data_IF_706523960718
#
_entry.id   IF_706523960718
#
_cell.length_a   1.000
_cell.length_b   1.000
_cell.length_c   1.000
_cell.angle_alpha   90.00
_cell.angle_beta   90.00
_cell.angle_gamma   90.00
#
_symmetry.space_group_name_H-M   'P 1'
#
loop_
_entity.id
_entity.type
_entity.pdbx_description
1 polymer ?
#
# COMPACT_ATOMS: atom_id res chain seq x y z
N UNK A 1 2.39 -19.92 -34.64
CA UNK A 1 1.30 -19.08 -34.19
C UNK A 1 1.98 -18.83 -32.59
N UNK A 2 2.53 -19.39 -31.35
CA UNK A 2 3.21 -18.99 -30.16
C UNK A 2 3.69 -17.87 -30.11
N UNK A 3 4.93 -18.34 -30.83
CA UNK A 3 6.28 -16.63 -30.64
C UNK A 3 6.22 -15.45 -30.82
N UNK A 4 5.30 -15.11 -32.11
CA UNK A 4 4.81 -13.91 -32.25
C UNK A 4 4.09 -13.12 -30.88
N UNK A 5 3.42 -13.92 -30.27
CA UNK A 5 2.31 -13.55 -29.48
C UNK A 5 3.19 -13.16 -27.97
N UNK A 6 4.04 -14.10 -28.11
CA UNK A 6 4.78 -13.88 -26.69
C UNK A 6 6.11 -12.60 -26.96
N UNK A 7 6.39 -12.20 -27.80
CA UNK A 7 7.21 -11.39 -28.61
C UNK A 7 6.20 -10.25 -28.28
N UNK A 8 5.40 -10.16 -28.87
CA UNK A 8 4.30 -8.78 -28.78
C UNK A 8 4.25 -8.60 -26.82
N UNK A 9 3.77 -9.64 -26.59
CA UNK A 9 3.25 -9.37 -25.12
C UNK A 9 4.50 -8.96 -23.88
N UNK A 10 6.03 -9.34 -24.85
CA UNK A 10 6.62 -8.86 -23.95
C UNK A 10 7.55 -7.14 -24.40
N UNK A 11 7.33 -7.09 -25.22
CA UNK A 11 7.14 -5.36 -26.01
C UNK A 11 6.48 -4.90 -24.74
N UNK A 12 5.27 -4.95 -24.72
CA UNK A 12 4.00 -4.34 -24.23
C UNK A 12 4.50 -4.46 -22.64
N UNK A 13 5.10 -5.19 -22.08
CA UNK A 13 5.16 -4.92 -20.10
C UNK A 13 6.25 -4.43 -20.29
N UNK A 14 7.78 -4.60 -20.95
CA UNK A 14 8.33 -3.62 -21.32
C UNK A 14 8.50 -2.22 -21.20
N UNK A 15 7.56 -1.57 -22.03
CA UNK A 15 7.56 -0.01 -22.01
C UNK A 15 6.39 0.16 -20.66
N UNK A 16 5.68 -0.50 -20.58
CA UNK A 16 5.06 -0.02 -19.01
C UNK A 16 6.10 -0.37 -17.86
N UNK A 17 6.41 -1.14 -18.16
CA UNK A 17 7.96 -1.24 -16.59
C UNK A 17 8.52 0.02 -17.02
N UNK A 18 9.00 0.16 -18.17
CA UNK A 18 9.83 1.42 -18.17
C UNK A 18 9.38 2.65 -18.09
N UNK A 19 7.85 2.90 -18.14
CA UNK A 19 7.42 3.69 -17.80
C UNK A 19 6.98 4.35 -16.27
N UNK A 20 6.84 2.76 -15.81
CA UNK A 20 6.44 3.07 -14.12
C UNK A 20 8.01 3.23 -13.53
N UNK A 21 9.00 2.90 -14.33
CA UNK A 21 10.57 3.11 -13.50
C UNK A 21 10.71 4.84 -13.86
N UNK A 22 10.25 5.55 -15.20
CA UNK A 22 10.28 7.17 -14.78
C UNK A 22 9.56 7.57 -14.04
N UNK A 23 8.13 6.75 -13.88
CA UNK A 23 7.63 7.86 -12.76
C UNK A 23 7.80 7.88 -11.52
N UNK A 24 8.94 6.58 -10.97
CA UNK A 24 9.10 6.82 -9.48
C UNK A 24 9.68 8.03 -9.22
N UNK A 25 9.33 8.58 -8.23
CA UNK A 25 9.96 9.71 -7.89
C UNK A 25 11.37 9.90 -7.26
N UNK A 26 11.91 9.41 -7.54
CA UNK A 26 13.30 8.67 -6.58
C UNK A 26 14.85 8.34 -8.15
N UNK A 27 15.53 8.78 -7.45
CA UNK A 27 16.79 7.78 -8.13
C UNK A 27 16.76 6.51 -8.30
N UNK A 28 17.11 5.61 -9.05
CA UNK A 28 17.78 4.18 -9.22
C UNK A 28 18.92 4.01 -9.70
N UNK A 29 19.44 3.13 -10.28
CA UNK A 29 20.43 2.93 -10.91
C UNK A 29 20.64 2.41 -12.19
N UNK A 30 21.07 2.20 -13.48
CA UNK A 30 20.57 1.66 -14.52
C UNK A 30 20.42 0.03 -13.95
N UNK A 31 21.22 -0.55 -13.42
CA UNK A 31 21.56 -2.33 -12.77
C UNK A 31 20.24 -2.48 -12.32
N UNK A 32 20.04 -1.65 -11.47
CA UNK A 32 18.58 -1.81 -10.53
C UNK A 32 17.26 -1.73 -11.46
N UNK A 33 17.20 -0.70 -12.09
CA UNK A 33 16.37 -0.90 -13.43
C UNK A 33 16.47 -1.73 -14.02
N UNK A 34 16.78 -2.15 -15.01
CA UNK A 34 17.36 -3.47 -15.57
C UNK A 34 16.96 -4.29 -14.93
N UNK A 35 17.10 -4.85 -13.72
CA UNK A 35 17.12 -5.98 -12.79
C UNK A 35 15.49 -6.02 -12.27
N UNK A 36 15.03 -4.77 -12.72
CA UNK A 36 13.10 -4.28 -12.34
C UNK A 36 11.96 -5.10 -13.42
N UNK A 37 12.94 -4.51 -14.39
CA UNK A 37 12.50 -4.55 -15.91
C UNK A 37 12.75 -7.02 -16.55
N UNK A 38 13.79 -6.95 -15.69
CA UNK A 38 14.00 -8.49 -15.85
C UNK A 38 12.60 -9.79 -15.02
N UNK A 39 12.36 -9.16 -13.76
CA UNK A 39 11.69 -9.83 -13.01
C UNK A 39 9.97 -9.31 -13.80
N UNK A 40 10.28 -8.17 -14.47
CA UNK A 40 8.45 -8.04 -14.25
C UNK A 40 8.36 -9.01 -16.21
N UNK A 41 9.53 -9.26 -16.81
CA UNK A 41 9.31 -10.41 -17.78
C UNK A 41 9.19 -11.58 -17.57
N UNK A 42 10.03 -11.69 -16.73
CA UNK A 42 9.96 -13.39 -15.90
C UNK A 42 8.81 -14.21 -15.85
N UNK A 43 8.20 -12.87 -14.71
CA UNK A 43 6.88 -13.42 -14.32
C UNK A 43 6.03 -12.28 -14.77
N UNK A 44 6.17 -12.14 -15.72
CA UNK A 44 4.72 -11.73 -16.98
C UNK A 44 4.15 -10.01 -15.48
N UNK A 45 4.67 -10.07 -14.71
CA UNK A 45 4.27 -8.76 -13.80
C UNK A 45 3.67 -7.11 -14.52
N UNK A 46 3.11 -6.78 -14.21
CA UNK A 46 2.40 -5.13 -14.87
C UNK A 46 2.28 -4.65 -13.43
N UNK A 47 3.32 -3.39 -13.21
CA UNK A 47 3.20 -2.19 -12.08
C UNK A 47 1.95 -1.83 -12.17
N UNK A 48 1.74 -1.18 -13.51
CA UNK A 48 0.48 -0.59 -13.53
C UNK A 48 -0.93 -1.10 -13.04
N UNK A 49 -1.27 -2.36 -13.26
CA UNK A 49 -1.84 -3.25 -12.04
C UNK A 49 -1.65 -4.08 -10.81
N UNK A 50 -0.88 -2.78 -10.08
CA UNK A 50 -0.63 -3.00 -8.99
C UNK A 50 0.12 -4.32 -8.36
N UNK A 51 0.76 -5.27 -9.55
CA UNK A 51 1.24 -6.70 -9.25
C UNK A 51 2.81 -6.40 -8.70
N UNK A 52 3.65 -5.25 -8.75
CA UNK A 52 5.08 -5.16 -8.92
C UNK A 52 5.09 -3.71 -8.17
N UNK A 53 5.82 -3.56 -7.43
CA UNK A 53 6.46 -2.29 -6.83
C UNK A 53 8.04 -1.75 -6.84
N UNK A 54 8.41 -1.06 -7.57
CA UNK A 54 9.74 -0.37 -6.94
C UNK A 54 9.14 0.96 -5.63
N UNK A 55 10.00 0.30 -4.56
CA UNK A 55 10.33 1.10 -4.09
C UNK A 55 11.81 1.70 -3.14
N UNK A 56 11.70 2.64 -2.38
CA UNK A 56 13.37 3.03 -1.95
C UNK A 56 13.60 2.65 -0.59
N UNK A 57 14.71 1.84 -0.53
CA UNK A 57 15.08 1.30 0.68
C UNK A 57 16.45 1.41 1.27
N UNK A 58 16.96 1.70 2.57
CA UNK A 58 17.90 1.58 2.83
C UNK A 58 18.84 0.04 3.46
N UNK A 59 20.19 0.08 2.21
CA UNK A 59 20.31 -1.29 2.44
C UNK A 59 21.79 -1.25 3.34
N UNK A 60 21.75 -1.81 4.13
CA UNK A 60 23.19 -1.68 5.30
C UNK A 60 23.95 -1.64 4.55
N UNK A 61 24.22 -2.92 3.04
CA UNK A 61 25.32 -3.63 2.79
C UNK A 61 26.41 -2.08 2.26
N UNK A 62 25.38 -1.37 1.49
CA UNK A 62 25.34 -0.39 0.43
C UNK A 62 25.48 0.87 1.21
N UNK A 63 24.83 1.04 2.44
CA UNK A 63 25.00 2.53 3.01
C UNK A 63 24.32 3.37 2.57
N UNK A 64 23.28 3.17 1.29
CA UNK A 64 22.77 3.52 0.68
C UNK A 64 21.28 3.28 0.15
N UNK A 65 19.87 4.52 0.01
CA UNK A 65 19.28 4.07 -0.67
C UNK A 65 19.15 3.61 -1.73
N UNK A 66 18.36 2.24 -1.92
CA UNK A 66 18.06 1.14 -3.68
C UNK A 66 16.70 0.78 -4.28
N UNK A 67 16.78 0.70 -5.04
CA UNK A 67 15.51 0.86 -5.49
C UNK A 67 15.49 -1.18 -4.92
N UNK A 68 14.00 -1.34 -4.03
CA UNK A 68 13.91 -2.60 -3.49
C UNK A 68 12.90 -3.06 -4.15
N UNK A 69 12.40 -4.06 -4.87
CA UNK A 69 11.88 -4.79 -5.58
C UNK A 69 10.75 -5.55 -4.66
N UNK A 70 9.07 -5.19 -4.59
CA UNK A 70 8.17 -5.89 -4.07
C UNK A 70 6.89 -6.44 -4.89
N UNK A 71 6.28 -7.43 -4.47
CA UNK A 71 5.18 -7.58 -5.10
C UNK A 71 3.76 -7.56 -4.02
N UNK A 72 2.99 -7.09 -4.48
CA UNK A 72 1.38 -7.28 -4.21
C UNK A 72 1.07 -8.72 -3.41
N UNK A 73 0.44 -8.77 -2.36
CA UNK A 73 0.13 -9.90 -1.98
C UNK A 73 -0.85 -10.90 -2.86
N UNK A 74 -1.90 -9.72 -3.53
CA UNK A 74 -2.66 -10.67 -4.48
C UNK A 74 -2.01 -11.21 -5.82
N UNK A 75 -1.04 -11.14 -5.82
CA UNK A 75 0.00 -11.88 -7.47
C UNK A 75 0.26 -13.40 -6.81
N UNK A 76 0.05 -13.52 -5.31
CA UNK A 76 0.24 -14.64 -5.38
C UNK A 76 -1.51 -15.58 -5.07
N UNK A 77 -2.38 -14.88 -5.02
CA UNK A 77 -3.73 -15.51 -5.28
C UNK A 77 -3.87 -15.90 -6.71
N UNK A 78 -3.72 -14.68 -7.81
CA UNK A 78 -4.20 -14.63 -8.76
C UNK A 78 -2.89 -15.64 -9.69
N UNK A 79 -1.97 -15.56 -9.14
CA UNK A 79 -1.56 -17.12 -9.62
C UNK A 79 -1.45 -18.53 -9.16
N UNK A 80 -1.97 -18.43 -7.99
CA UNK A 80 -2.59 -20.13 -7.42
C UNK A 80 -3.81 -20.44 -8.67
N UNK A 81 -5.02 -19.20 -8.21
CA UNK A 81 -5.86 -19.52 -8.93
C UNK A 81 -5.79 -19.47 -10.69
N UNK A 82 -4.49 -19.22 -11.53
CA UNK A 82 -4.06 -19.65 -12.56
C UNK A 82 -4.06 -20.85 -12.86
N UNK A 83 -3.51 -21.07 -11.90
CA UNK A 83 -2.91 -23.34 -11.78
C UNK A 83 -3.92 -23.97 -11.94
N UNK A 84 -5.11 -23.78 -11.72
CA UNK A 84 -6.37 -24.33 -11.69
C UNK A 84 -6.65 -25.37 -10.44
N UNK A 85 -5.27 -25.32 -9.44
CA UNK A 85 -5.32 -26.34 -8.60
C UNK A 85 -6.17 -25.97 -7.78
N UNK A 86 -6.11 -24.48 -7.26
CA UNK A 86 -6.62 -23.85 -5.69
C UNK A 86 -8.14 -24.17 -6.24
N UNK A 87 -8.62 -24.74 -4.64
CA UNK A 87 -10.13 -25.03 -4.71
C UNK A 87 -10.56 -23.81 -3.89
N UNK A 88 -9.85 -23.56 -2.73
CA UNK A 88 -10.47 -22.48 -2.15
C UNK A 88 -9.38 -22.57 -0.81
N UNK A 89 -9.51 -20.74 0.23
CA UNK A 89 -8.68 -20.67 1.18
C UNK A 89 -9.28 -20.07 2.32
N UNK A 90 -8.63 -20.38 3.29
CA UNK A 90 -9.53 -19.53 4.37
C UNK A 90 -8.12 -18.89 5.19
N UNK A 91 -8.72 -17.75 5.83
CA UNK A 91 -7.67 -16.80 6.73
C UNK A 91 -8.09 -16.18 8.03
N UNK A 92 -7.09 -16.61 9.22
CA UNK A 92 -7.76 -16.08 10.58
C UNK A 92 -6.80 -15.39 11.09
N UNK A 93 -7.43 -14.39 11.86
CA UNK A 93 -6.35 -13.56 12.89
C UNK A 93 -6.94 -13.98 14.15
N UNK A 94 -5.97 -14.98 14.83
CA UNK A 94 -5.83 -15.19 16.39
C UNK A 94 -5.71 -14.17 17.24
N UNK A 95 -6.73 -14.51 18.35
CA UNK A 95 -6.19 -13.39 19.79
C UNK A 95 -6.62 -14.10 20.83
N UNK A 96 -5.73 -13.77 21.71
CA UNK A 96 -6.17 -14.25 23.12
C UNK A 96 -7.11 -13.83 23.64
N UNK A 97 -7.15 -14.48 25.33
CA UNK A 97 -8.17 -13.99 26.00
C UNK A 97 -8.61 -12.20 26.76
N UNK A 98 -7.32 -11.87 26.24
CA UNK A 98 -7.43 -10.32 26.89
C UNK A 98 -7.75 -9.33 25.49
N UNK A 99 -7.91 -9.90 24.28
CA UNK A 99 -8.25 -9.33 22.96
C UNK A 99 -7.29 -8.85 22.23
N UNK A 100 -5.33 -9.43 22.92
CA UNK A 100 -4.77 -8.99 22.09
C UNK A 100 -3.99 -9.88 20.84
N UNK A 101 -3.70 -9.47 19.60
CA UNK A 101 -3.03 -10.48 18.53
C UNK A 101 -2.29 -11.45 19.10
N UNK A 102 -2.15 -12.42 18.54
CA UNK A 102 -0.78 -13.93 18.83
C UNK A 102 -0.54 -14.09 17.46
N UNK A 103 -1.50 -14.75 16.25
CA UNK A 103 -1.38 -15.19 15.06
C UNK A 103 -1.77 -15.28 13.92
N UNK A 104 -1.63 -15.45 13.27
CA UNK A 104 -2.38 -15.46 11.70
C UNK A 104 -2.19 -16.96 11.17
N UNK A 105 -3.31 -17.50 10.60
CA UNK A 105 -3.33 -18.41 10.38
C UNK A 105 -4.24 -18.93 8.79
N UNK A 106 -3.46 -19.05 8.03
CA UNK A 106 -3.82 -19.37 6.65
C UNK A 106 -4.46 -20.86 6.50
N UNK A 107 -5.80 -21.58 5.85
CA UNK A 107 -5.75 -22.93 5.54
C UNK A 107 -6.11 -22.69 3.64
N UNK A 108 -5.38 -23.76 3.19
CA UNK A 108 -5.32 -23.57 1.37
C UNK A 108 -6.01 -24.64 0.86
N UNK A 109 -7.04 -25.29 0.43
CA UNK A 109 -7.26 -25.95 -0.34
C UNK A 109 -6.67 -26.43 -1.91
N UNK A 110 -6.42 -27.69 -2.03
CA UNK A 110 -5.87 -27.51 -3.52
C UNK A 110 -6.38 -29.38 -4.26
N UNK A 111 -7.11 -29.17 -5.24
CA UNK A 111 -7.71 -29.98 -5.82
C UNK A 111 -7.20 -31.47 -6.05
N UNK A 112 -6.05 -30.95 -5.74
CA UNK A 112 -4.55 -32.84 -5.96
C UNK A 112 -4.05 -33.01 -5.08
N UNK A 113 -4.33 -32.54 -3.60
CA UNK A 113 -4.19 -32.88 -2.37
C UNK A 113 -5.52 -33.34 -1.47
N UNK A 114 -5.09 -34.34 -1.28
CA UNK A 114 -6.08 -34.85 0.68
C UNK A 114 -6.97 -34.18 1.26
N UNK A 115 -5.33 -33.32 2.07
CA UNK A 115 -5.43 -32.96 3.10
C UNK A 115 -5.24 -31.37 3.03
N UNK A 116 -5.96 -30.46 3.71
CA UNK A 116 -5.84 -28.59 3.16
C UNK A 116 -4.23 -28.37 4.14
N UNK A 117 -3.73 -27.66 3.30
CA UNK A 117 -2.52 -27.46 3.53
C UNK A 117 -2.38 -26.00 4.75
N UNK A 118 -2.15 -25.88 6.00
CA UNK A 118 -2.10 -24.76 7.20
C UNK A 118 -0.90 -24.53 7.84
N UNK A 119 -0.90 -22.81 7.22
CA UNK A 119 0.32 -21.88 7.76
C UNK A 119 -0.19 -21.12 9.11
N UNK A 120 0.56 -21.23 9.99
CA UNK A 120 0.54 -20.25 11.16
C UNK A 120 2.06 -19.32 11.05
N UNK A 121 1.71 -18.10 10.85
CA UNK A 121 2.83 -17.19 11.77
C UNK A 121 2.51 -16.27 13.05
N UNK A 122 3.16 -16.01 13.83
CA UNK A 122 2.97 -15.34 15.44
C UNK A 122 3.42 -13.82 15.25
N UNK A 123 2.71 -12.82 15.61
CA UNK A 123 2.92 -11.37 15.36
C UNK A 123 4.39 -10.95 16.14
N UNK A 124 5.04 -11.64 16.99
CA UNK A 124 6.10 -11.46 17.92
C UNK A 124 7.21 -11.63 16.59
N UNK A 125 7.04 -12.93 15.75
CA UNK A 125 8.07 -12.41 14.82
C UNK A 125 7.93 -11.72 13.64
N UNK A 126 7.05 -11.04 13.31
CA UNK A 126 6.54 -10.15 12.09
C UNK A 126 6.19 -9.04 12.27
N UNK A 127 5.91 -7.92 13.76
CA UNK A 127 5.66 -7.12 14.18
C UNK A 127 6.89 -5.95 13.98
N UNK A 128 7.16 -5.45 12.86
CA UNK A 128 7.95 -4.34 12.68
C UNK A 128 7.72 -2.96 13.83
N UNK A 129 8.89 -2.48 13.89
CA UNK A 129 9.62 -1.09 15.11
C UNK A 129 10.42 -0.34 14.09
N UNK A 130 10.27 0.90 14.61
CA UNK A 130 11.32 1.70 14.32
C UNK A 130 12.45 2.08 15.19
N UNK A 131 13.60 2.73 15.22
CA UNK A 131 14.67 2.62 15.83
C UNK A 131 14.47 3.18 17.15
N UNK A 132 13.45 3.65 17.64
CA UNK A 132 12.53 4.06 19.07
C UNK A 132 11.97 3.26 19.71
N UNK A 133 11.54 2.09 18.82
CA UNK A 133 11.55 1.25 19.75
C UNK A 133 9.56 1.49 19.53
N UNK A 134 9.36 2.57 18.86
CA UNK A 134 7.83 2.69 18.58
C UNK A 134 7.14 1.53 17.26
N UNK A 135 5.47 1.13 17.05
CA UNK A 135 5.22 0.34 16.15
C UNK A 135 5.93 1.11 15.29
N UNK A 136 6.00 0.98 13.27
CA UNK A 136 5.72 1.47 12.59
C UNK A 136 3.84 1.48 12.06
N UNK A 137 3.54 2.79 11.94
CA UNK A 137 2.29 3.31 11.27
C UNK A 137 1.42 2.01 11.09
N UNK A 138 1.42 1.09 10.24
CA UNK A 138 0.23 0.44 9.58
C UNK A 138 0.52 -1.14 10.97
N UNK A 139 1.59 -1.40 11.72
CA UNK A 139 1.19 -2.25 12.61
C UNK A 139 1.05 -1.88 13.31
N UNK A 140 0.80 -0.45 13.81
CA UNK A 140 0.05 0.12 14.90
C UNK A 140 -1.26 0.46 14.50
N UNK A 141 -1.60 1.14 13.56
CA UNK A 141 -3.27 0.85 13.31
C UNK A 141 -3.72 -0.69 12.82
N UNK A 142 -3.23 -1.34 12.26
CA UNK A 142 -4.14 -2.56 11.12
C UNK A 142 -3.03 -3.96 11.34
N UNK A 143 -2.34 -4.32 12.75
CA UNK A 143 -1.71 -5.06 13.31
C UNK A 143 -2.18 -6.47 12.39
N UNK A 144 -3.49 -7.18 12.70
CA UNK A 144 -4.13 -8.42 12.04
C UNK A 144 -4.21 -8.03 10.67
N UNK A 145 -4.62 -6.94 10.04
CA UNK A 145 -4.32 -7.06 8.09
C UNK A 145 -3.02 -7.08 8.14
N UNK A 146 -1.65 -6.50 8.24
CA UNK A 146 -0.88 -6.41 7.77
C UNK A 146 0.01 -7.99 8.31
N UNK A 147 -0.41 -8.88 9.24
CA UNK A 147 0.09 -10.21 9.68
C UNK A 147 -0.87 -11.07 8.95
N UNK A 148 -1.65 -11.03 8.42
CA UNK A 148 -2.79 -11.78 7.54
C UNK A 148 -1.95 -12.03 5.96
N UNK A 149 -1.31 -10.67 5.57
CA UNK A 149 -0.91 -10.59 4.31
C UNK A 149 0.20 -11.31 4.35
N UNK A 150 1.39 -11.26 5.28
CA UNK A 150 2.63 -12.53 5.27
C UNK A 150 2.00 -13.35 5.21
N UNK A 151 1.10 -14.06 6.15
CA UNK A 151 1.28 -15.03 6.80
C UNK A 151 0.41 -15.81 4.62
N UNK A 152 -0.71 -14.99 4.34
CA UNK A 152 -0.85 -15.35 2.95
C UNK A 152 -0.04 -15.65 1.96
N UNK A 153 1.35 -14.52 1.94
CA UNK A 153 2.12 -14.40 0.90
C UNK A 153 3.03 -15.66 1.26
N UNK A 154 3.18 -16.10 2.68
CA UNK A 154 4.40 -17.27 2.80
C UNK A 154 3.49 -18.38 2.11
N UNK A 155 2.50 -18.52 2.96
CA UNK A 155 1.38 -19.62 2.97
C UNK A 155 1.15 -20.64 1.26
N UNK A 156 0.83 -19.50 0.35
CA UNK A 156 0.51 -19.40 -0.73
C UNK A 156 1.92 -19.66 -1.73
N UNK A 157 3.44 -19.34 -1.56
CA UNK A 157 4.60 -19.37 -1.86
C UNK A 157 5.03 -21.43 -1.48
N UNK A 158 4.80 -21.40 -0.06
CA UNK A 158 4.81 -22.97 0.25
C UNK A 158 3.83 -24.10 -0.56
N UNK A 159 2.74 -23.32 -0.90
CA UNK A 159 1.28 -24.35 -0.93
C UNK A 159 1.60 -24.37 -2.68
N UNK A 160 2.42 -23.48 -3.69
CA UNK A 160 2.30 -23.06 -4.81
C UNK A 160 4.09 -23.31 -5.43
N UNK A 161 5.05 -24.25 -4.84
CA UNK A 161 6.48 -23.45 -4.79
C UNK A 161 6.72 -23.12 -6.32
N UNK A 162 6.15 -24.24 -7.44
CA UNK A 162 6.30 -23.93 -8.91
C UNK A 162 6.07 -22.65 -9.27
N UNK A 163 4.86 -22.41 -8.85
CA UNK A 163 4.26 -20.79 -9.33
C UNK A 163 4.90 -19.54 -9.03
N UNK A 164 5.08 -19.61 -7.66
CA UNK A 164 6.08 -18.58 -6.72
C UNK A 164 6.89 -18.45 -6.77
N UNK A 165 8.14 -19.93 -7.28
CA UNK A 165 8.98 -19.39 -6.72
C UNK A 165 9.69 -18.24 -7.56
N UNK A 166 10.97 -17.80 -6.98
CA UNK A 166 11.75 -16.44 -7.21
C UNK A 166 10.92 -15.34 -7.44
N UNK A 167 9.73 -15.45 -7.38
CA UNK A 167 8.99 -14.39 -7.04
C UNK A 167 9.43 -13.21 -5.83
N UNK A 168 9.46 -11.56 -5.99
CA UNK A 168 9.90 -10.99 -4.87
C UNK A 168 8.80 -10.95 -3.72
N UNK A 169 9.52 -10.97 -2.52
CA UNK A 169 8.81 -11.04 -1.22
C UNK A 169 8.02 -9.58 -1.52
N UNK A 170 6.68 -9.43 -0.30
CA UNK A 170 5.27 -8.68 -0.19
C UNK A 170 6.74 -7.45 0.76
N UNK A 171 6.08 -6.46 0.75
CA UNK A 171 6.52 -5.96 1.76
C UNK A 171 6.80 -5.96 3.55
N UNK A 172 5.64 -6.45 3.72
CA UNK A 172 5.69 -7.22 5.19
C UNK A 172 6.70 -8.03 5.37
N UNK A 173 7.37 -8.54 4.74
CA UNK A 173 8.37 -9.90 5.07
C UNK A 173 9.92 -9.00 4.45
N UNK A 174 9.94 -7.41 4.26
CA UNK A 174 11.33 -7.46 3.95
C UNK A 174 11.72 -6.44 5.20
N UNK A 175 13.22 -6.71 5.51
CA UNK A 175 13.27 -5.24 6.77
C UNK A 175 13.40 -4.37 5.70
N UNK A 176 13.04 -3.61 6.23
CA UNK A 176 13.55 -2.46 4.86
C UNK A 176 13.16 -1.57 6.01
N UNK A 177 14.67 -0.59 6.30
CA UNK A 177 14.36 0.84 7.08
C UNK A 177 13.90 2.08 6.30
N UNK A 178 12.48 1.70 6.12
CA UNK A 178 12.02 2.91 5.05
C UNK A 178 10.91 3.62 5.76
N UNK A 179 10.96 5.28 6.06
CA UNK A 179 10.62 5.76 6.32
C UNK A 179 10.34 6.00 5.19
N UNK A 180 9.46 5.58 4.07
CA UNK A 180 8.73 5.93 3.31
C UNK A 180 7.15 6.73 3.45
N UNK A 181 6.88 7.39 3.44
CA UNK A 181 5.91 8.28 3.81
C UNK A 181 5.20 8.10 2.01
N UNK A 182 4.47 7.42 1.38
CA UNK A 182 3.74 7.88 0.42
C UNK A 182 3.70 6.83 -0.83
N UNK A 183 3.41 5.71 -0.55
CA UNK A 183 2.39 4.78 -1.27
C UNK A 183 1.06 4.16 -1.06
N UNK A 184 0.04 4.76 -0.50
CA UNK A 184 -1.24 4.73 0.14
C UNK A 184 -1.91 3.46 -0.93
N UNK A 185 -1.67 2.31 -0.36
CA UNK A 185 -2.38 1.52 -0.99
C UNK A 185 -4.11 1.69 -1.14
N UNK A 186 -5.10 1.99 -2.56
CA UNK A 186 -6.46 2.51 -2.47
C UNK A 186 -6.76 1.56 -1.54
N UNK A 187 -8.01 2.14 -1.02
CA UNK A 187 -9.03 1.21 -0.35
C UNK A 187 -9.69 0.42 -0.98
N UNK A 188 -10.01 -1.08 -0.92
CA UNK A 188 -11.57 -1.44 -1.61
C UNK A 188 -12.75 -0.63 -0.67
N UNK A 189 -13.38 -0.11 -1.68
CA UNK A 189 -14.46 0.41 -1.33
C UNK A 189 -15.55 -0.48 -0.68
N UNK A 190 -16.17 -1.00 0.80
CA UNK A 190 -17.07 -1.64 0.71
C UNK A 190 -17.37 -0.68 2.08
N UNK A 191 -18.51 -0.59 1.82
CA UNK A 191 -19.29 0.27 2.87
C UNK A 191 -20.28 -0.79 4.12
N UNK A 192 -20.07 -0.47 5.33
CA UNK A 192 -20.73 -0.99 6.35
C UNK A 192 -21.01 0.35 7.20
N UNK A 193 -22.67 0.14 7.82
CA UNK A 193 -23.03 1.02 8.19
C UNK A 193 -22.74 1.30 9.69
N UNK A 194 -22.47 2.51 9.77
CA UNK A 194 -22.22 3.31 11.06
C UNK A 194 -23.39 3.40 12.28
N UNK A 195 -22.64 2.57 13.36
CA UNK A 195 -23.76 2.72 14.49
C UNK A 195 -22.98 3.96 15.58
N UNK A 196 -23.43 4.88 15.92
CA UNK A 196 -23.13 5.99 16.92
C UNK A 196 -23.11 5.59 18.29
N UNK A 197 -21.91 5.56 18.94
CA UNK A 197 -21.62 6.18 20.01
C UNK A 197 -20.77 7.54 20.52
N UNK A 198 -21.04 8.69 21.29
CA UNK A 198 -20.95 9.42 21.63
C UNK A 198 -20.07 9.52 23.31
N UNK A 199 -18.52 9.98 23.03
CA UNK A 199 -18.26 9.81 24.00
C UNK A 199 -17.40 11.35 24.24
N UNK A 200 -17.52 11.73 25.32
CA UNK A 200 -16.50 13.94 24.81
C UNK A 200 -15.41 13.29 25.79
N UNK A 201 -14.23 13.63 25.54
CA UNK A 201 -12.48 13.75 25.51
C UNK A 201 -12.58 15.25 25.60
N UNK A 202 -12.09 15.65 26.58
CA UNK A 202 -11.71 17.05 26.57
C UNK A 202 -10.22 17.01 25.87
N UNK A 203 -10.22 17.89 24.80
CA UNK A 203 -8.66 18.30 24.36
C UNK A 203 -8.06 19.11 23.95
N UNK A 204 -6.94 18.95 24.66
CA UNK A 204 -5.72 19.98 24.66
C UNK A 204 -5.21 20.94 23.07
N UNK A 205 -5.04 22.03 23.34
CA UNK A 205 -4.98 22.72 21.65
C UNK A 205 -3.88 21.81 20.94
N UNK A 206 -3.99 21.46 20.19
CA UNK A 206 -3.23 21.16 18.94
C UNK A 206 -1.71 21.71 18.80
N UNK A 207 -1.16 21.35 18.21
CA UNK A 207 0.05 22.40 17.55
C UNK A 207 -0.14 22.98 16.55
N UNK A 208 0.08 24.30 16.29
CA UNK A 208 -0.54 25.08 14.73
C UNK A 208 0.51 24.21 13.29
N UNK A 209 -0.42 23.83 12.53
CA UNK A 209 0.24 23.06 11.44
C UNK A 209 0.64 24.34 10.73
N UNK A 210 1.63 23.46 9.66
CA UNK A 210 2.34 24.56 8.92
C UNK A 210 2.18 24.36 7.35
N UNK A 211 2.28 25.15 6.16
CA UNK A 211 1.75 25.20 5.23
C UNK A 211 1.34 24.11 4.24
N UNK A 212 2.37 22.88 4.35
CA UNK A 212 2.26 21.85 3.50
C UNK A 212 1.40 20.77 4.16
N UNK A 213 0.90 21.04 5.63
CA UNK A 213 -0.05 20.17 6.35
C UNK A 213 -1.60 20.90 5.86
N UNK A 214 -1.38 21.65 6.14
CA UNK A 214 -2.72 22.65 5.74
C UNK A 214 -2.84 22.60 3.96
N UNK A 215 -2.24 22.98 3.19
CA UNK A 215 -2.22 22.05 1.74
C UNK A 215 -2.67 20.97 1.35
N UNK A 216 -2.50 19.82 1.91
CA UNK A 216 -2.30 18.42 1.70
C UNK A 216 -4.06 18.21 2.20
N UNK A 217 -4.13 19.01 4.00
CA UNK A 217 -5.82 18.89 4.00
C UNK A 217 -6.75 19.11 3.30
N UNK A 218 -6.50 20.25 2.47
CA UNK A 218 -7.32 20.87 1.38
C UNK A 218 -7.75 20.16 -0.07
N UNK A 219 -6.65 19.85 -0.48
CA UNK A 219 -6.69 18.71 -1.14
C UNK A 219 -6.95 17.54 -1.59
N UNK A 220 -7.08 17.15 0.18
CA UNK A 220 -7.95 15.57 0.17
C UNK A 220 -9.59 15.86 0.58
N UNK A 221 -9.80 17.15 0.44
CA UNK A 221 -11.29 17.22 0.65
C UNK A 221 -12.14 16.79 -0.27
N UNK A 222 -13.35 15.86 -0.02
CA UNK A 222 -14.14 15.20 -1.65
C UNK A 222 -15.06 15.91 -2.07
N UNK A 223 -15.32 17.30 -1.21
CA UNK A 223 -16.98 18.01 -1.80
C UNK A 223 -16.29 19.13 -0.94
N UNK A 224 -17.35 20.24 -1.61
CA UNK A 224 -17.12 21.52 -1.33
C UNK A 224 -17.72 21.90 0.32
N UNK A 225 -18.50 21.49 0.88
CA UNK A 225 -19.05 21.12 2.75
C UNK A 225 -17.58 20.90 2.83
N UNK A 226 -16.91 19.88 3.20
CA UNK A 226 -16.01 19.22 3.84
C UNK A 226 -14.86 20.26 3.74
N UNK A 227 -14.16 20.74 2.47
CA UNK A 227 -13.73 22.18 2.09
C UNK A 227 -13.54 23.28 2.84
N UNK A 228 -14.91 23.77 2.79
CA UNK A 228 -15.33 24.82 4.02
C UNK A 228 -14.70 24.90 5.25
N UNK A 229 -15.27 23.14 5.86
CA UNK A 229 -15.16 22.72 7.09
C UNK A 229 -13.54 22.73 7.77
N UNK A 230 -12.97 22.34 6.64
CA UNK A 230 -11.70 22.07 7.29
C UNK A 230 -10.61 23.71 7.02
N UNK A 231 -11.22 24.36 6.08
CA UNK A 231 -10.69 26.00 6.04
C UNK A 231 -11.16 26.40 7.25
N UNK A 232 -12.17 26.41 7.83
CA UNK A 232 -12.75 27.26 9.01
C UNK A 232 -12.35 26.35 10.56
N UNK A 233 -11.53 24.92 10.23
CA UNK A 233 -11.24 24.27 11.60
C UNK A 233 -9.69 24.90 11.54
N UNK A 234 -9.37 25.46 10.77
CA UNK A 234 -7.62 25.14 10.67
C UNK A 234 -6.97 27.10 10.32
N UNK A 235 -8.39 27.84 10.38
CA UNK A 235 -8.20 29.02 10.71
C UNK A 235 -7.07 30.23 11.34
N UNK A 236 -6.77 29.53 12.63
CA UNK A 236 -5.20 29.80 13.74
C UNK A 236 -4.35 29.65 12.87
N UNK A 237 -4.42 28.30 12.09
CA UNK A 237 -2.66 28.20 11.31
C UNK A 237 -2.89 28.54 10.27
N UNK A 238 -3.56 28.81 9.16
CA UNK A 238 -3.77 29.46 8.39
C UNK A 238 -3.39 31.22 8.61
N UNK A 239 -3.82 31.70 9.49
CA UNK A 239 -3.55 33.13 10.01
C UNK A 239 -2.54 33.40 10.19
N UNK A 240 -1.71 32.27 10.44
CA UNK A 240 -0.34 32.40 11.37
C UNK A 240 0.94 31.78 10.40
N UNK A 241 0.42 31.64 8.86
CA UNK A 241 1.15 31.76 7.59
C UNK A 241 2.08 33.41 7.16
N UNK A 242 3.22 33.12 6.65
CA UNK A 242 3.59 34.34 6.07
C UNK A 242 2.38 34.77 4.63
N UNK A 243 2.26 35.74 4.21
CA UNK A 243 1.73 36.33 3.45
C UNK A 243 1.22 35.56 1.93
N UNK A 244 2.82 35.56 1.43
CA UNK A 244 3.43 34.10 0.24
C UNK A 244 2.56 32.92 0.24
N UNK A 245 2.53 32.11 1.28
CA UNK A 245 1.66 30.84 1.71
C UNK A 245 0.48 31.14 1.96
N UNK A 246 -0.07 32.13 2.61
CA UNK A 246 -1.33 32.80 2.75
C UNK A 246 -2.36 32.84 1.51
N UNK A 247 -1.79 33.52 0.06
CA UNK A 247 -2.05 33.97 -1.05
C UNK A 247 -1.87 32.21 -1.63
N UNK A 248 -0.67 31.44 -1.80
CA UNK A 248 -1.11 30.04 -2.24
C UNK A 248 -1.59 29.45 -1.76
N UNK A 249 -2.08 29.41 -0.54
CA UNK A 249 -3.31 28.40 0.03
C UNK A 249 -4.35 29.09 -0.29
N UNK A 250 -4.91 30.10 -0.10
CA UNK A 250 -6.36 31.07 -1.08
C UNK A 250 -6.68 30.33 -2.23
N UNK A 251 -5.32 30.37 -3.32
CA UNK A 251 -5.64 30.46 -4.44
C UNK A 251 -5.59 28.72 -4.64
N UNK A 252 -5.18 27.84 -3.87
CA UNK A 252 -5.37 26.21 -4.01
C UNK A 252 -6.71 25.67 -3.83
N UNK A 253 -7.11 26.54 -2.60
CA UNK A 253 -8.79 26.45 -2.24
C UNK A 253 -9.41 26.80 -3.28
N UNK A 254 -9.53 27.86 -4.17
CA UNK A 254 -10.24 28.70 -4.91
C UNK A 254 -10.38 28.01 -5.92
N UNK A 255 -9.20 27.25 -6.40
CA UNK A 255 -9.07 26.31 -7.31
C UNK A 255 -9.91 25.01 -7.40
N UNK A 256 -9.95 24.30 -6.19
CA UNK A 256 -10.48 23.28 -5.32
C UNK A 256 -11.68 23.25 -5.45
N UNK A 257 -12.11 24.59 -5.12
CA UNK A 257 -13.48 24.65 -5.03
C UNK A 257 -14.49 25.13 -6.66
N UNK A 258 -13.19 25.59 -7.39
CA UNK A 258 -14.13 25.58 -8.69
C UNK A 258 -14.19 24.55 -9.30
N UNK A 259 -13.47 23.24 -8.81
CA UNK A 259 -13.60 22.49 -9.63
C UNK A 259 -14.71 21.46 -9.44
N UNK A 260 -15.18 21.42 -7.91
CA UNK A 260 -16.53 20.86 -7.44
C UNK A 260 -17.98 21.39 -8.13
N UNK A 261 -17.64 22.54 -7.92
CA UNK A 261 -18.54 23.55 -9.02
C UNK A 261 -18.89 23.56 -10.47
N UNK A 262 -17.60 22.69 -11.20
CA UNK A 262 -17.85 22.27 -12.85
C UNK A 262 -18.51 20.58 -12.44
N UNK A 263 -17.59 20.00 -11.77
CA UNK A 263 -18.98 18.74 -11.40
C UNK A 263 -19.83 18.68 -10.97
N UNK A 264 -20.25 19.42 -10.21
CA UNK A 264 -22.09 20.03 -9.76
C UNK A 264 -22.98 20.02 -11.15
N UNK A 265 -22.24 20.60 -12.82
CA UNK A 265 -22.75 20.63 -13.06
C UNK A 265 -23.00 20.56 -14.41
N UNK A 266 -22.24 19.48 -14.41
CA UNK A 266 -21.90 17.96 -15.83
C UNK A 266 -22.22 16.97 -15.54
N UNK A 267 -23.63 17.26 -14.11
CA UNK A 267 -24.24 16.14 -13.73
C UNK A 267 -25.41 16.28 -13.76
N UNK A 268 -26.37 17.10 -14.46
CA UNK A 268 -27.59 17.40 -14.54
C UNK A 268 -27.93 17.03 -16.39
#
# INVERSE_FOLDING_TARGET
>A
MNEIVKRESSNVIDVKATEYLNMLGFAYTPEEGKKFLEICRAFQLNPFKREIYGIKGWDSEKGANTLTIIVGYEVYLKRAERTGLLDGYEKEANFDKDGNLVSATVIIYRKDWTHPFKHTIYLSEFVRRKKDGSLMKMWATMPAFMLLKACLAQAFRMCFPDEMGGLPYIKEEIELETEVEGVSAAKPAVEMPKEKEKTKVKIEPAPLKDFSELNALLCACPNITELKAVWKANNKSIKALNDEQYNELVQQKDYIKANFELEENEGD
#
